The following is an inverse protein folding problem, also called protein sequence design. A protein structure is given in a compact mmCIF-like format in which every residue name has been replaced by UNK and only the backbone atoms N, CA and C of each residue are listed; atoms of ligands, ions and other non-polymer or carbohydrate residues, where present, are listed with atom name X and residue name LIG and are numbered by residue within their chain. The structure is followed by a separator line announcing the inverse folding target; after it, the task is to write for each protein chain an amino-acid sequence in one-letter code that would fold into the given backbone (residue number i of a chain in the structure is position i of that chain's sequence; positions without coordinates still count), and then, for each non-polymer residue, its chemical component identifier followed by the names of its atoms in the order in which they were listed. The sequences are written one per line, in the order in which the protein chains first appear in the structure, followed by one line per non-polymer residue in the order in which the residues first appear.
data_IF_023522012592
#
_entry.id   IF_023522012592
#
_cell.length_a   1.000
_cell.length_b   1.000
_cell.length_c   1.000
_cell.angle_alpha   90.00
_cell.angle_beta   90.00
_cell.angle_gamma   90.00
#
_symmetry.space_group_name_H-M   'P 1'
#
loop_
_entity.id
_entity.type
_entity.pdbx_description
1 polymer ?
#
# COMPACT_ATOMS: atom_id res chain seq x y z
N UNK A 1 34.06 49.78 74.92
CA UNK A 1 34.92 49.75 74.39
C UNK A 1 34.31 49.36 73.17
N UNK A 2 35.22 51.21 72.16
CA UNK A 2 34.77 51.30 70.73
C UNK A 2 35.36 50.11 69.78
N UNK A 3 35.26 50.57 68.40
CA UNK A 3 36.44 50.10 67.35
C UNK A 3 35.77 48.16 67.29
N UNK A 4 35.25 47.94 65.56
CA UNK A 4 35.80 48.96 64.50
C UNK A 4 34.36 48.00 63.51
N UNK A 5 33.61 48.65 62.56
CA UNK A 5 34.15 48.62 60.92
C UNK A 5 33.43 47.82 60.09
N UNK A 6 33.28 47.83 59.13
CA UNK A 6 32.55 48.72 57.83
C UNK A 6 32.10 47.76 56.88
N UNK A 7 30.96 48.56 56.44
CA UNK A 7 30.25 48.35 55.15
C UNK A 7 30.91 46.65 54.30
N UNK A 8 29.19 46.57 54.16
CA UNK A 8 28.95 46.40 52.70
C UNK A 8 27.67 46.17 52.15
N UNK A 9 26.64 47.21 51.69
CA UNK A 9 25.48 46.96 50.95
C UNK A 9 26.00 46.27 49.70
N UNK A 10 25.19 45.61 49.23
CA UNK A 10 24.63 45.77 47.86
C UNK A 10 25.44 46.34 46.91
N UNK A 11 25.92 45.45 45.40
CA UNK A 11 26.37 45.22 44.64
C UNK A 11 25.54 44.15 43.47
N UNK A 12 24.55 44.10 42.89
CA UNK A 12 24.83 44.81 41.41
C UNK A 12 25.37 43.32 41.19
N UNK A 13 25.86 42.73 39.76
CA UNK A 13 26.09 42.36 38.88
C UNK A 13 25.56 40.66 38.75
N UNK A 14 24.45 40.62 38.00
CA UNK A 14 24.06 40.39 36.32
C UNK A 14 25.61 39.23 35.96
N UNK A 15 25.88 38.39 35.72
CA UNK A 15 26.52 38.06 34.28
C UNK A 15 26.24 36.44 34.27
N UNK A 16 25.50 35.72 33.29
CA UNK A 16 25.74 34.65 32.26
C UNK A 16 26.02 33.26 33.12
N UNK A 17 25.14 32.37 33.58
CA UNK A 17 25.35 30.88 33.91
C UNK A 17 24.52 30.31 32.54
N UNK A 18 25.15 30.02 31.76
CA UNK A 18 24.84 29.26 30.29
C UNK A 18 23.53 28.04 30.44
N UNK A 19 22.77 28.29 29.02
CA UNK A 19 21.66 27.96 29.18
C UNK A 19 22.09 26.29 28.45
N UNK A 20 21.76 25.12 29.35
CA UNK A 20 21.45 23.67 28.74
C UNK A 20 20.22 23.45 28.19
N UNK A 21 18.96 24.05 27.76
CA UNK A 21 18.32 23.46 26.92
C UNK A 21 18.74 22.12 26.37
N UNK A 22 18.26 21.14 26.59
CA UNK A 22 18.78 19.85 26.13
C UNK A 22 17.47 19.87 25.15
N UNK A 23 17.73 19.99 23.96
CA UNK A 23 16.84 19.92 22.59
C UNK A 23 16.68 18.24 22.69
N UNK A 24 15.57 17.75 22.95
CA UNK A 24 15.59 16.31 22.58
C UNK A 24 15.29 16.84 21.58
N UNK A 25 16.04 16.03 20.56
CA UNK A 25 16.02 15.78 19.33
C UNK A 25 14.98 14.58 19.19
N UNK A 26 13.89 14.35 19.09
CA UNK A 26 12.84 13.25 19.37
C UNK A 26 13.34 12.77 17.94
N UNK A 27 13.53 12.22 17.26
CA UNK A 27 13.97 11.11 16.09
C UNK A 27 12.57 11.04 15.84
N UNK A 28 11.88 11.57 14.97
CA UNK A 28 10.52 10.82 14.35
C UNK A 28 10.75 9.86 13.42
N UNK A 29 11.43 8.36 14.10
CA UNK A 29 11.35 7.59 13.47
C UNK A 29 10.47 7.14 12.30
N UNK A 30 10.83 6.97 11.03
CA UNK A 30 9.47 7.07 10.09
C UNK A 30 9.06 5.84 10.20
N UNK A 31 7.59 5.67 10.41
CA UNK A 31 6.84 4.33 10.85
C UNK A 31 7.02 3.36 9.23
N UNK A 32 7.21 2.01 9.61
CA UNK A 32 6.78 1.28 8.63
C UNK A 32 5.46 1.65 8.26
N UNK A 33 5.56 0.81 6.17
CA UNK A 33 4.58 1.08 5.68
C UNK A 33 4.46 0.06 4.35
N UNK A 34 3.33 -0.28 4.24
CA UNK A 34 3.31 -1.28 3.07
C UNK A 34 2.37 -0.21 1.84
N UNK A 35 2.82 -0.69 0.81
CA UNK A 35 2.56 0.14 -0.60
C UNK A 35 1.88 -1.11 -0.81
N UNK A 36 0.57 -0.83 -1.86
CA UNK A 36 0.18 -1.89 -2.54
C UNK A 36 0.08 -1.36 -3.95
N UNK A 37 0.13 -2.03 -4.83
CA UNK A 37 -0.14 -1.96 -6.75
C UNK A 37 -0.74 -2.89 -6.80
N UNK A 38 -1.52 -2.31 -8.19
CA UNK A 38 -2.38 -1.28 -7.95
C UNK A 38 -2.99 -0.31 -6.92
N UNK A 39 -3.48 0.85 -6.60
CA UNK A 39 -3.81 1.58 -6.23
C UNK A 39 -5.19 1.60 -5.99
N UNK A 40 -5.75 1.15 -7.15
CA UNK A 40 -7.18 0.87 -7.77
C UNK A 40 -7.81 0.18 -8.42
N UNK A 41 -8.29 -0.56 -8.35
CA UNK A 41 -8.52 -1.69 -9.21
C UNK A 41 -9.67 -1.83 -10.34
N UNK A 42 -9.68 -1.80 -11.68
CA UNK A 42 -10.60 -1.72 -12.15
C UNK A 42 -11.06 -3.09 -13.23
N UNK A 43 -12.00 -4.09 -13.43
CA UNK A 43 -12.07 -4.66 -14.09
C UNK A 43 -13.62 -5.10 -14.78
N UNK A 44 -13.06 -4.81 -16.30
CA UNK A 44 -14.09 -4.61 -16.91
C UNK A 44 -14.51 -5.85 -17.82
N UNK A 45 -13.59 -6.97 -18.04
CA UNK A 45 -14.60 -8.22 -18.45
C UNK A 45 -13.65 -9.57 -17.36
N UNK A 46 -14.48 -10.43 -17.97
CA UNK A 46 -14.37 -12.03 -16.94
C UNK A 46 -12.74 -12.96 -17.14
N UNK A 47 -11.93 -12.35 -18.13
CA UNK A 47 -10.82 -12.30 -18.75
C UNK A 47 -9.93 -11.50 -17.86
N UNK A 48 -9.74 -10.71 -17.37
CA UNK A 48 -9.20 -9.58 -16.60
C UNK A 48 -8.73 -10.19 -15.67
N UNK A 49 -7.32 -10.21 -15.28
CA UNK A 49 -6.93 -10.62 -14.26
C UNK A 49 -5.55 -9.97 -13.52
N UNK A 50 -5.74 -9.31 -12.21
CA UNK A 50 -5.05 -8.34 -11.77
C UNK A 50 -4.06 -9.15 -11.06
N UNK A 51 -2.68 -8.66 -11.11
CA UNK A 51 -1.91 -9.16 -9.94
C UNK A 51 -1.65 -8.00 -9.00
N UNK A 52 -1.95 -8.28 -7.46
CA UNK A 52 -1.37 -7.36 -6.65
C UNK A 52 -0.30 -7.32 -5.88
N UNK A 53 0.84 -6.62 -5.92
CA UNK A 53 1.81 -6.56 -5.15
C UNK A 53 2.01 -5.82 -4.10
N UNK A 54 2.38 -6.32 -2.75
CA UNK A 54 2.41 -5.51 -1.52
C UNK A 54 3.74 -5.84 -1.29
N UNK A 55 4.48 -4.68 -1.51
CA UNK A 55 5.82 -3.97 -0.82
C UNK A 55 5.83 -3.35 0.69
N UNK A 56 6.47 -4.12 1.50
CA UNK A 56 7.17 -3.57 2.97
C UNK A 56 8.12 -2.40 2.70
N UNK A 57 7.90 -1.14 2.93
CA UNK A 57 8.74 -0.43 3.04
C UNK A 57 9.41 -0.08 4.34
N UNK A 58 10.34 -0.27 5.24
CA UNK A 58 11.20 -0.45 6.15
C UNK A 58 11.77 1.02 6.28
N UNK A 59 12.32 1.58 7.02
CA UNK A 59 12.69 2.76 7.23
C UNK A 59 14.28 2.93 7.27
N UNK A 60 14.80 1.26 7.86
CA UNK A 60 16.27 1.13 7.62
C UNK A 60 16.66 -0.03 6.76
N UNK A 61 15.74 -0.30 5.74
CA UNK A 61 15.95 -1.39 4.72
C UNK A 61 15.72 -1.31 3.73
N UNK A 62 16.20 -2.24 3.18
CA UNK A 62 15.20 -1.77 1.30
C UNK A 62 13.85 -2.68 1.65
N UNK A 63 13.01 -1.99 0.21
CA UNK A 63 11.79 -2.38 0.50
C UNK A 63 11.57 -3.90 0.39
N UNK A 64 10.76 -5.13 0.30
CA UNK A 64 10.81 -6.10 0.20
C UNK A 64 8.80 -6.76 0.19
N UNK A 65 8.85 -7.79 -0.91
CA UNK A 65 7.76 -8.08 -1.37
C UNK A 65 7.17 -9.23 -0.26
N UNK A 66 6.47 -8.56 0.20
CA UNK A 66 5.34 -9.48 1.38
C UNK A 66 4.07 -9.82 0.77
N UNK A 67 3.58 -10.03 -0.38
CA UNK A 67 2.62 -10.18 -1.32
C UNK A 67 1.96 -11.46 -0.50
N UNK A 68 2.90 -12.41 -0.86
CA UNK A 68 2.36 -14.27 -0.30
C UNK A 68 2.28 -14.06 1.13
N UNK A 69 2.97 -13.18 1.76
CA UNK A 69 2.72 -13.10 3.28
C UNK A 69 1.85 -11.91 4.06
N UNK A 70 0.77 -11.61 2.98
CA UNK A 70 -0.01 -10.60 3.68
C UNK A 70 -1.27 -11.14 3.35
N UNK A 71 -2.49 -10.89 4.32
CA UNK A 71 -3.87 -11.33 4.52
C UNK A 71 -4.28 -10.33 3.56
N UNK A 72 -5.63 -10.77 2.74
CA UNK A 72 -6.35 -10.08 1.85
C UNK A 72 -7.76 -10.00 2.16
N UNK A 73 -8.53 -9.41 2.54
CA UNK A 73 -10.17 -9.45 2.35
C UNK A 73 -11.04 -8.59 2.01
N UNK A 74 -11.72 -8.35 1.45
CA UNK A 74 -12.78 -7.70 1.13
C UNK A 74 -14.02 -7.25 2.26
N UNK A 75 -14.28 -6.06 1.96
CA UNK A 75 -15.19 -5.34 3.10
C UNK A 75 -16.41 -5.04 2.06
N UNK A 76 -17.35 -5.26 2.69
CA UNK A 76 -18.97 -5.49 2.08
C UNK A 76 -18.73 -6.64 1.61
N UNK A 77 -19.88 -6.44 0.23
CA UNK A 77 -20.20 -8.06 -0.39
C UNK A 77 -18.97 -8.14 -1.78
N UNK A 78 -18.49 -9.68 -1.69
CA UNK A 78 -17.35 -9.85 -2.64
C UNK A 78 -17.74 -9.69 -3.86
N UNK A 79 -17.47 -9.00 -4.73
CA UNK A 79 -17.47 -8.52 -6.25
C UNK A 79 -16.42 -9.44 -6.84
N UNK A 80 -15.33 -10.08 -6.06
CA UNK A 80 -14.37 -10.34 -6.62
C UNK A 80 -13.76 -11.47 -5.67
N UNK A 81 -12.80 -12.63 -6.23
CA UNK A 81 -12.07 -13.20 -5.31
C UNK A 81 -10.58 -12.92 -5.26
N UNK A 82 -10.12 -13.42 -4.65
CA UNK A 82 -8.26 -13.44 -4.72
C UNK A 82 -7.77 -14.33 -3.71
N UNK A 83 -6.36 -14.87 -4.80
CA UNK A 83 -5.54 -16.06 -4.27
C UNK A 83 -4.51 -15.49 -3.10
N UNK A 84 -3.96 -16.54 -2.44
CA UNK A 84 -2.97 -16.42 -1.82
C UNK A 84 -1.33 -16.10 -2.54
N UNK A 85 -1.24 -15.81 -3.64
CA UNK A 85 -0.24 -15.29 -4.25
C UNK A 85 -1.05 -13.67 -5.03
N UNK A 86 -1.73 -13.78 -4.51
CA UNK A 86 -2.15 -11.99 -5.00
C UNK A 86 -3.14 -11.14 -6.06
N UNK A 87 -3.49 -12.90 -6.89
CA UNK A 87 -4.50 -12.73 -7.96
C UNK A 87 -5.57 -12.60 -7.81
N UNK A 88 -6.26 -11.58 -7.94
CA UNK A 88 -7.97 -11.03 -8.09
C UNK A 88 -8.03 -11.09 -9.59
N UNK A 89 -9.78 -12.03 -9.27
CA UNK A 89 -10.42 -12.31 -10.08
C UNK A 89 -12.08 -11.80 -10.14
N UNK A 90 -12.81 -11.22 -10.55
CA UNK A 90 -13.73 -11.00 -10.99
C UNK A 90 -15.05 -11.87 -10.26
N UNK A 91 -16.22 -11.71 -9.62
CA UNK A 91 -17.00 -13.26 -9.06
C UNK A 91 -18.10 -12.78 -9.60
N UNK A 92 -18.60 -11.30 -10.21
CA UNK A 92 -19.76 -10.57 -10.13
C UNK A 92 -19.72 -8.84 -10.09
N UNK A 93 -20.42 -8.17 -10.84
CA UNK A 93 -20.25 -6.83 -10.90
C UNK A 93 -20.38 -6.27 -9.47
N UNK A 94 -19.97 -4.71 -9.54
CA UNK A 94 -20.57 -3.88 -8.39
C UNK A 94 -19.23 -3.38 -7.69
N UNK A 95 -19.07 -2.96 -6.20
CA UNK A 95 -17.76 -2.51 -5.83
C UNK A 95 -17.32 -2.93 -4.48
N UNK A 96 -16.90 -3.04 -4.43
CA UNK A 96 -16.04 -3.25 -2.99
C UNK A 96 -14.50 -3.04 -2.47
N UNK A 97 -14.44 -2.76 -1.26
CA UNK A 97 -13.06 -2.08 -0.86
C UNK A 97 -12.16 -3.38 -0.20
N UNK A 98 -10.93 -3.55 -0.52
CA UNK A 98 -10.40 -4.79 -0.53
C UNK A 98 -9.51 -3.93 0.38
N UNK A 99 -9.18 -4.83 2.11
CA UNK A 99 -8.52 -4.90 3.32
C UNK A 99 -7.23 -5.44 3.29
N UNK A 100 -5.72 -4.90 2.59
CA UNK A 100 -4.49 -5.81 2.52
C UNK A 100 -4.04 -5.77 4.01
N UNK A 101 -3.44 -6.58 4.78
CA UNK A 101 -2.56 -6.16 5.98
C UNK A 101 -1.43 -6.99 6.21
N UNK A 102 -0.36 -6.83 6.48
CA UNK A 102 0.74 -7.38 6.67
C UNK A 102 1.64 -6.90 8.80
N UNK A 103 1.82 -7.77 9.26
CA UNK A 103 2.32 -7.07 10.49
C UNK A 103 1.46 -5.88 11.03
N UNK A 104 0.65 -5.89 11.23
CA UNK A 104 -0.17 -5.04 12.15
C UNK A 104 -0.66 -3.47 11.02
N UNK A 105 -0.12 -3.22 9.81
CA UNK A 105 0.20 -2.34 8.88
C UNK A 105 -1.26 -2.75 7.73
N UNK A 106 -2.16 -1.78 7.52
CA UNK A 106 -3.43 -1.67 6.76
C UNK A 106 -3.38 -1.15 5.34
N UNK A 107 -3.60 -1.27 4.35
CA UNK A 107 -4.24 -0.76 3.24
C UNK A 107 -5.22 -1.20 2.76
N UNK A 108 -6.02 0.04 2.18
CA UNK A 108 -7.38 -0.18 1.68
C UNK A 108 -7.33 0.44 -0.12
N UNK A 109 -7.80 -0.12 -0.61
CA UNK A 109 -7.99 0.08 -2.02
C UNK A 109 -9.34 -0.10 -3.22
N UNK A 110 -9.79 0.43 -3.51
CA UNK A 110 -11.59 0.03 -4.03
C UNK A 110 -11.19 -0.97 -4.98
N UNK A 111 -11.64 -1.85 -5.74
CA UNK A 111 -12.14 -2.50 -6.59
C UNK A 111 -13.44 -2.35 -7.09
N UNK A 112 -13.33 -1.96 -8.22
CA UNK A 112 -14.15 -1.64 -9.34
C UNK A 112 -14.64 -2.90 -10.43
N UNK A 113 -16.05 -3.46 -10.45
CA UNK A 113 -16.15 -4.56 -11.41
C UNK A 113 -17.56 -3.81 -12.11
N UNK A 114 -17.02 -3.59 -13.62
CA UNK A 114 -18.19 -2.78 -14.35
C UNK A 114 -19.30 -3.81 -14.30
N UNK A 115 -20.45 -3.25 -14.74
CA UNK A 115 -21.97 -3.96 -14.71
C UNK A 115 -21.68 -4.69 -16.34
N UNK A 116 -21.20 -4.07 -17.21
CA UNK A 116 -20.52 -5.53 -18.39
C UNK A 116 -20.01 -6.07 -18.41
N UNK A 117 -19.74 -7.20 -16.60
CA UNK A 117 -19.15 -7.90 -16.71
C UNK A 117 -20.46 -9.37 -17.57
N UNK A 118 -19.46 -9.80 -18.67
CA UNK A 118 -20.72 -10.63 -19.73
C UNK A 118 -20.18 -11.65 -18.70
N UNK A 119 -21.21 -12.78 -18.65
CA UNK A 119 -20.19 -14.06 -18.63
C UNK A 119 -20.01 -15.18 -19.77
N UNK A 120 -19.60 -14.00 -20.69
CA UNK A 120 -19.78 -14.73 -22.14
C UNK A 120 -18.16 -15.48 -21.86
N UNK A 121 -18.66 -17.42 -22.35
CA UNK A 121 -17.57 -18.31 -23.16
C UNK A 121 -16.66 -17.92 -23.76
N UNK A 122 -15.88 -17.48 -23.25
CA UNK A 122 -14.14 -17.48 -24.20
C UNK A 122 -14.12 -18.82 -25.01
N UNK A 123 -14.22 -18.39 -26.25
CA UNK A 123 -14.41 -19.82 -27.32
C UNK A 123 -13.55 -19.42 -28.16
N UNK A 124 -12.58 -20.13 -28.05
CA UNK A 124 -11.85 -20.25 -29.64
C UNK A 124 -12.14 -19.80 -30.92
N UNK A 125 -13.33 -20.54 -31.36
CA UNK A 125 -14.09 -20.30 -32.42
C UNK A 125 -14.43 -18.53 -32.43
N UNK A 126 -14.91 -18.43 -31.83
CA UNK A 126 -15.18 -16.71 -31.80
C UNK A 126 -14.38 -15.54 -31.69
N UNK A 127 -13.03 -15.90 -30.75
CA UNK A 127 -11.75 -15.05 -30.56
C UNK A 127 -10.71 -14.99 -30.89
N UNK A 128 -9.89 -17.07 -31.23
CA UNK A 128 -8.42 -16.80 -31.35
C UNK A 128 -8.72 -17.59 -33.08
N UNK A 129 -9.70 -17.95 -33.74
CA UNK A 129 -9.75 -19.07 -34.95
C UNK A 129 -9.72 -17.69 -35.89
N UNK A 130 -10.56 -16.56 -35.79
CA UNK A 130 -11.08 -15.18 -37.05
C UNK A 130 -9.35 -14.87 -37.15
N UNK A 131 -8.49 -14.51 -35.69
CA UNK A 131 -7.32 -13.81 -35.94
C UNK A 131 -5.78 -14.72 -36.86
N UNK A 132 -6.35 -16.31 -36.41
CA UNK A 132 -5.53 -17.39 -37.19
C UNK A 132 -6.14 -17.53 -38.95
N UNK A 133 -6.85 -17.77 -38.79
CA UNK A 133 -7.53 -17.78 -40.66
C UNK A 133 -7.13 -16.58 -41.19
N UNK A 134 -7.19 -14.93 -40.79
CA UNK A 134 -6.52 -14.16 -41.03
C UNK A 134 -5.36 -14.23 -41.75
N UNK A 135 -4.71 -14.56 -40.71
CA UNK A 135 -3.25 -14.78 -40.69
C UNK A 135 -2.82 -15.97 -41.89
N UNK A 136 -3.35 -16.97 -42.13
CA UNK A 136 -3.20 -17.58 -43.09
C UNK A 136 -2.61 -18.81 -41.94
N UNK A 137 -2.43 -18.94 -40.86
CA UNK A 137 -1.77 -19.79 -39.94
C UNK A 137 -2.97 -21.04 -39.64
N UNK A 138 -3.81 -21.42 -39.83
CA UNK A 138 -4.98 -22.72 -40.20
C UNK A 138 -4.90 -23.19 -41.03
N UNK A 139 -4.04 -23.15 -42.24
CA UNK A 139 -4.84 -23.52 -43.53
C UNK A 139 -3.93 -25.23 -43.94
N UNK A 140 -4.11 -25.76 -42.90
CA UNK A 140 -3.18 -26.83 -42.86
C UNK A 140 -2.95 -27.57 -44.16
N UNK A 141 -2.15 -27.55 -44.81
CA UNK A 141 -1.10 -28.32 -46.30
C UNK A 141 -1.45 -29.61 -45.68
N UNK A 142 -2.77 -30.21 -46.31
CA UNK A 142 -3.17 -31.39 -46.37
C UNK A 142 -1.86 -32.59 -46.70
#
# INVERSE_FOLDING_TARGET
MTFTETLKTAWRSILLGVGVLVGQCVDVMSADRIVVEPSRIEITSQLDQVQLLVTLVKESGQPRDVTRVSSFNFEGDSVASIDSQGRLQATGAGEATLAVRHGGLVSRLPVVVGEGFDVGTSRFVDHVLPVLSRSGCNQGAC
#
